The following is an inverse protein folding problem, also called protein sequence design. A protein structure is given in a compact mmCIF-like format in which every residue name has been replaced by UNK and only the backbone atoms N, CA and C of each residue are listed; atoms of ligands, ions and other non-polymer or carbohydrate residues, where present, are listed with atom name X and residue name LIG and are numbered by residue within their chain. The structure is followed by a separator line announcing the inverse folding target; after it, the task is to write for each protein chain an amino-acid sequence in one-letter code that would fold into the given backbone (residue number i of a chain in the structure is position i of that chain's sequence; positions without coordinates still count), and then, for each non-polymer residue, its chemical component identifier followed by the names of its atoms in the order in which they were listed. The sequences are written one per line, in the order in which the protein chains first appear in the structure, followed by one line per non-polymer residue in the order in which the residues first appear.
data_IF_596726732619
#
_entry.id   IF_596726732619
#
_cell.length_a   1.000
_cell.length_b   1.000
_cell.length_c   1.000
_cell.angle_alpha   90.00
_cell.angle_beta   90.00
_cell.angle_gamma   90.00
#
_symmetry.space_group_name_H-M   'P 1'
#
loop_
_entity.id
_entity.type
_entity.pdbx_description
1 polymer ?
#
# COMPACT_ATOMS: atom_id res chain seq x y z
N UNK A 1 -8.70 5.36 9.55
CA UNK A 1 -9.09 6.03 8.44
C UNK A 1 -9.80 4.99 7.08
N UNK A 2 -10.37 4.92 6.15
CA UNK A 2 -10.58 4.13 5.30
C UNK A 2 -9.74 4.61 4.11
N UNK A 3 -9.39 3.18 3.17
CA UNK A 3 -8.85 3.37 2.08
C UNK A 3 -9.42 2.07 1.04
N UNK A 4 -9.52 2.55 -0.05
CA UNK A 4 -9.68 1.80 -1.50
C UNK A 4 -8.47 0.64 -1.69
N UNK A 5 -8.45 -1.01 -1.31
CA UNK A 5 -7.48 -1.86 -1.37
C UNK A 5 -7.82 -2.26 -2.38
N UNK A 6 -6.24 -2.24 -3.04
CA UNK A 6 -5.80 -2.75 -4.57
C UNK A 6 -6.35 -4.43 -4.19
N UNK A 7 -5.72 -5.01 -3.18
CA UNK A 7 -5.61 -6.69 -3.52
C UNK A 7 -7.05 -7.25 -2.68
N UNK A 8 -7.89 -6.22 -2.41
CA UNK A 8 -9.12 -6.84 -2.07
C UNK A 8 -10.36 -6.43 -2.37
N UNK A 9 -9.83 -5.48 -3.46
CA UNK A 9 -10.94 -4.47 -4.08
C UNK A 9 -12.27 -3.97 -3.91
N UNK A 10 -11.92 -3.56 -3.06
CA UNK A 10 -13.16 -2.59 -1.35
C UNK A 10 -12.20 -2.21 -1.00
N UNK A 11 -13.27 -1.55 0.12
CA UNK A 11 -12.60 -0.20 1.52
C UNK A 11 -12.81 -0.98 2.15
N UNK A 12 -11.30 -0.34 3.12
CA UNK A 12 -10.51 -1.40 4.24
C UNK A 12 -10.66 -0.03 5.41
N UNK A 13 -10.64 -0.30 6.34
CA UNK A 13 -10.26 0.20 7.60
C UNK A 13 -9.00 -0.35 7.89
N UNK A 14 -8.15 1.15 7.49
CA UNK A 14 -6.43 1.00 8.10
C UNK A 14 -6.21 1.64 9.10
N UNK A 15 -5.38 1.20 9.76
CA UNK A 15 -4.02 1.83 10.83
C UNK A 15 -2.58 2.31 10.56
N UNK A 16 -2.40 3.55 10.19
CA UNK A 16 -1.12 3.72 10.16
C UNK A 16 -1.27 4.05 8.50
N UNK A 17 -0.22 5.07 8.26
CA UNK A 17 -0.18 4.84 6.91
C UNK A 17 1.62 5.60 7.20
N UNK A 18 2.47 4.86 5.89
CA UNK A 18 3.85 5.21 5.40
C UNK A 18 4.26 5.22 4.62
N UNK A 19 5.01 5.72 3.68
CA UNK A 19 5.47 5.52 2.46
C UNK A 19 6.77 5.21 3.40
N UNK A 20 7.73 3.84 2.20
CA UNK A 20 8.55 2.95 1.99
C UNK A 20 9.41 2.71 1.05
N UNK A 21 10.02 2.58 0.93
CA UNK A 21 11.34 2.48 -0.41
C UNK A 21 11.76 0.83 -0.07
N UNK A 22 11.14 0.10 -0.87
CA UNK A 22 11.76 -1.40 -1.03
C UNK A 22 13.05 -1.42 -2.37
N UNK A 23 13.91 -2.80 -1.90
CA UNK A 23 14.60 -2.64 -3.01
C UNK A 23 14.33 -3.69 -3.58
N UNK A 24 14.25 -3.75 -4.69
CA UNK A 24 13.80 -4.42 -5.85
C UNK A 24 14.40 -4.77 -7.10
N UNK A 25 14.37 -6.72 -7.17
CA UNK A 25 15.06 -6.78 -8.55
C UNK A 25 13.94 -6.77 -9.97
N UNK A 26 14.64 -5.76 -10.61
CA UNK A 26 12.89 -6.18 -11.95
C UNK A 26 13.89 -7.65 -12.97
N UNK A 27 12.92 -8.40 -13.99
CA UNK A 27 12.65 -9.45 -14.25
C UNK A 27 14.08 -9.53 -14.92
N UNK A 28 15.06 -8.48 -15.19
CA UNK A 28 16.23 -8.42 -15.82
C UNK A 28 17.07 -8.61 -14.85
N UNK A 29 17.08 -8.48 -13.76
CA UNK A 29 18.33 -8.73 -12.50
C UNK A 29 18.73 -7.21 -12.11
N UNK A 30 18.16 -5.95 -12.80
CA UNK A 30 18.47 -4.76 -12.34
C UNK A 30 17.95 -4.53 -10.98
N UNK A 31 18.70 -3.96 -9.57
CA UNK A 31 18.19 -3.46 -8.40
C UNK A 31 17.48 -2.45 -8.51
N UNK A 32 16.13 -2.00 -8.75
CA UNK A 32 15.29 -0.89 -8.30
C UNK A 32 15.21 -0.47 -7.29
N UNK A 33 15.00 0.94 -7.01
CA UNK A 33 14.39 1.72 -5.60
C UNK A 33 12.77 1.78 -5.60
N UNK A 34 11.99 0.97 -5.15
CA UNK A 34 10.21 1.22 -5.73
C UNK A 34 9.72 1.49 -4.42
N UNK A 35 8.69 2.53 -4.59
CA UNK A 35 8.34 3.34 -3.27
C UNK A 35 6.76 2.62 -3.46
N UNK A 36 6.51 2.20 -1.68
CA UNK A 36 5.40 1.44 -1.84
C UNK A 36 4.54 2.28 -0.45
N UNK A 37 3.22 2.77 -0.59
CA UNK A 37 2.50 2.42 0.74
C UNK A 37 2.57 1.52 1.81
N UNK A 38 2.43 1.65 3.18
CA UNK A 38 2.43 0.60 3.63
C UNK A 38 1.47 0.87 4.70
N UNK A 39 0.41 0.11 4.95
CA UNK A 39 -0.82 0.05 5.88
C UNK A 39 -1.20 -0.96 6.81
N UNK A 40 -1.81 -0.72 7.50
CA UNK A 40 -2.41 -2.03 8.90
C UNK A 40 -3.44 -1.70 8.08
N UNK A 41 -4.09 -3.03 7.57
CA UNK A 41 -5.77 -3.31 7.50
C UNK A 41 -6.31 -4.06 8.86
N UNK A 42 -7.55 -3.18 9.37
CA UNK A 42 -8.18 -3.87 10.22
C UNK A 42 -8.96 -4.73 10.18
N UNK A 43 -9.05 -5.76 10.17
CA UNK A 43 -10.08 -6.59 10.26
C UNK A 43 -10.59 -6.92 11.35
N UNK A 44 -11.34 -8.41 10.88
CA UNK A 44 -12.68 -8.52 12.11
C UNK A 44 -11.88 -9.38 13.48
N UNK A 45 -11.17 -9.96 13.17
CA UNK A 45 -10.37 -10.77 13.89
C UNK A 45 -8.65 -10.65 14.13
N UNK A 46 -8.42 -10.09 12.99
CA UNK A 46 -6.76 -9.67 12.41
C UNK A 46 -6.34 -8.63 11.72
N UNK A 47 -5.44 -8.35 12.35
CA UNK A 47 -4.59 -6.97 11.59
C UNK A 47 -3.46 -7.89 10.71
N UNK A 48 -2.91 -7.30 9.60
CA UNK A 48 -1.98 -7.39 9.46
C UNK A 48 -1.36 -6.17 7.85
N UNK A 49 -0.25 -6.19 7.68
CA UNK A 49 0.58 -5.47 6.86
C UNK A 49 -0.05 -5.21 5.33
N UNK A 50 -0.30 -4.35 4.93
CA UNK A 50 -0.13 -4.58 3.14
C UNK A 50 0.39 -3.32 2.42
N UNK A 51 0.93 -3.61 1.40
CA UNK A 51 1.99 -2.71 0.72
C UNK A 51 1.41 -2.34 -0.74
N UNK A 52 0.71 -1.21 -1.21
CA UNK A 52 0.40 -0.97 -2.31
C UNK A 52 1.57 0.01 -3.08
N UNK A 53 1.65 0.02 -4.30
CA UNK A 53 2.79 1.02 -5.05
C UNK A 53 1.79 2.59 -4.35
N UNK A 54 2.87 3.47 -4.57
CA UNK A 54 2.44 5.04 -4.36
C UNK A 54 1.48 5.20 -5.55
N UNK A 55 1.96 4.96 -6.92
CA UNK A 55 1.03 5.77 -7.88
C UNK A 55 -0.55 4.96 -7.63
N UNK A 56 -0.53 3.49 -7.80
CA UNK A 56 -1.86 2.96 -7.72
C UNK A 56 -2.59 3.36 -6.50
N UNK A 57 -2.10 3.54 -5.25
CA UNK A 57 -2.27 4.49 -3.73
C UNK A 57 -3.07 5.26 -4.39
N UNK A 58 -2.28 6.22 -5.26
CA UNK A 58 -3.24 7.81 -5.32
C UNK A 58 -4.25 7.87 -6.86
N UNK A 59 -3.89 6.74 -7.37
CA UNK A 59 -5.30 6.38 -8.06
C UNK A 59 -6.07 5.96 -7.38
N UNK A 60 -6.24 5.26 -6.66
CA UNK A 60 -7.93 4.77 -5.90
C UNK A 60 -7.78 5.05 -4.69
N UNK A 61 -6.94 6.10 -4.28
CA UNK A 61 -7.80 6.95 -2.88
C UNK A 61 -7.05 8.63 -3.31
N UNK A 62 -7.57 9.41 -3.63
CA UNK A 62 -6.96 11.03 -4.67
C UNK A 62 -7.23 11.69 -3.03
N UNK A 63 -8.09 11.54 -2.24
CA UNK A 63 -8.63 12.54 -1.25
C UNK A 63 -7.69 12.54 -0.13
N UNK A 64 -6.52 11.22 -0.50
CA UNK A 64 -5.58 10.83 1.35
C UNK A 64 -4.37 11.49 -0.01
N UNK A 65 -3.72 12.39 1.58
CA UNK A 65 -2.15 12.89 1.05
C UNK A 65 -1.61 12.35 1.28
N UNK A 66 -0.45 12.21 1.27
CA UNK A 66 0.53 10.81 1.70
C UNK A 66 1.95 11.10 1.39
#
# INVERSE_FOLDING_TARGET
MEIFNLHSNNKKKIKGLKVTSHKEYDKNGKKRTNRYVEFTVVGKNRQWKDFMPVEDFKKLNPEINI
#
